data_IF_142484876212
#
_entry.id   IF_142484876212
#
_cell.length_a   1.000
_cell.length_b   1.000
_cell.length_c   1.000
_cell.angle_alpha   90.00
_cell.angle_beta   90.00
_cell.angle_gamma   90.00
#
_symmetry.space_group_name_H-M   'P 1'
#
loop_
_entity.id
_entity.type
_entity.pdbx_description
1 polymer ?
#
# COMPACT_ATOMS: atom_id res chain seq x y z
N UNK A 1 -15.94 -1.48 -3.10
CA UNK A 1 -14.64 -1.31 -3.18
C UNK A 1 -14.14 -2.56 -2.27
N UNK A 2 -12.91 -2.98 -2.41
CA UNK A 2 -11.92 -4.42 -2.28
C UNK A 2 -10.43 -3.62 -1.97
N UNK A 3 -10.00 -3.86 -1.02
CA UNK A 3 -8.68 -4.02 -0.07
C UNK A 3 -7.98 -5.22 -0.61
N UNK A 4 -6.51 -4.99 -1.01
CA UNK A 4 -6.04 -5.87 -1.23
C UNK A 4 -4.26 -5.82 -0.75
N UNK A 5 -3.95 -6.28 -0.05
CA UNK A 5 -2.62 -6.03 0.54
C UNK A 5 -1.60 -6.71 -0.12
N UNK A 6 -0.34 -6.38 -0.92
CA UNK A 6 0.87 -7.30 -0.97
C UNK A 6 1.92 -7.07 -0.15
N UNK A 7 1.95 -8.15 0.11
CA UNK A 7 2.93 -8.53 1.72
C UNK A 7 3.86 -9.72 1.46
N UNK A 8 5.23 -9.19 1.80
CA UNK A 8 6.54 -10.06 1.76
C UNK A 8 7.70 -9.90 3.15
N UNK A 9 7.70 -10.64 3.59
CA UNK A 9 9.59 -10.69 4.24
C UNK A 9 10.32 -10.45 4.07
N UNK A 10 10.72 -11.22 2.45
CA UNK A 10 11.68 -11.27 2.16
C UNK A 10 11.69 -10.04 0.72
N UNK A 11 12.52 -8.72 0.49
CA UNK A 11 12.70 -8.05 -0.42
C UNK A 11 13.13 -8.69 -1.72
N UNK A 12 12.82 -8.55 -3.08
CA UNK A 12 13.61 -8.75 -4.55
C UNK A 12 12.50 -10.09 -4.73
N UNK A 13 11.55 -10.29 -4.30
CA UNK A 13 10.66 -11.42 -4.36
C UNK A 13 9.61 -11.30 -5.56
N UNK A 14 10.00 -9.85 -6.13
CA UNK A 14 8.44 -9.37 -7.49
C UNK A 14 7.25 -9.38 -6.64
N UNK A 15 6.85 -8.28 -5.27
CA UNK A 15 5.80 -8.27 -4.87
C UNK A 15 5.43 -6.81 -5.46
N UNK A 16 6.13 -5.91 -5.58
CA UNK A 16 5.17 -4.61 -6.42
C UNK A 16 5.40 -4.76 -7.78
N UNK A 17 5.96 -5.74 -8.58
CA UNK A 17 5.87 -6.24 -9.78
C UNK A 17 4.30 -6.74 -9.89
N UNK A 18 3.94 -7.89 -9.33
CA UNK A 18 2.96 -8.75 -8.70
C UNK A 18 1.64 -7.71 -8.58
N UNK A 19 1.99 -6.74 -7.87
CA UNK A 19 1.27 -5.15 -7.57
C UNK A 19 0.44 -4.76 -8.49
N UNK A 20 1.71 -4.33 -9.03
CA UNK A 20 1.18 -3.70 -10.43
C UNK A 20 0.73 -4.13 -11.60
N UNK A 21 1.04 -5.88 -12.22
CA UNK A 21 0.33 -6.29 -13.19
C UNK A 21 -1.10 -6.77 -12.71
N UNK A 22 -1.50 -6.90 -11.19
CA UNK A 22 -3.13 -7.07 -11.14
C UNK A 22 -4.06 -5.85 -10.97
N UNK A 23 -2.98 -4.58 -10.53
CA UNK A 23 -4.04 -3.52 -10.99
C UNK A 23 -3.76 -3.25 -11.79
N UNK A 24 -3.15 -4.13 -13.19
CA UNK A 24 -3.21 -3.03 -14.54
C UNK A 24 -4.09 -4.35 -15.24
N UNK A 25 -4.14 -5.46 -14.66
CA UNK A 25 -5.10 -6.49 -15.54
C UNK A 25 -6.47 -5.90 -14.90
N UNK A 26 -6.74 -5.53 -13.60
CA UNK A 26 -8.26 -5.30 -13.43
C UNK A 26 -8.66 -3.55 -13.99
N UNK A 27 -7.62 -2.90 -14.20
CA UNK A 27 -7.81 -1.69 -14.99
C UNK A 27 -8.10 -1.86 -16.50
N UNK A 28 -7.36 -2.80 -17.19
CA UNK A 28 -7.99 -3.34 -18.55
C UNK A 28 -9.19 -4.04 -18.41
N UNK A 29 -10.02 -4.65 -17.49
CA UNK A 29 -11.16 -5.12 -17.62
C UNK A 29 -12.56 -3.89 -17.23
N UNK A 30 -12.15 -2.70 -17.13
CA UNK A 30 -12.84 -2.02 -16.67
C UNK A 30 -12.94 -1.43 -15.32
N UNK A 31 -11.68 -1.97 -14.34
CA UNK A 31 -12.31 -1.83 -13.07
C UNK A 31 -11.68 -0.45 -12.42
N UNK A 32 -12.41 0.67 -11.75
CA UNK A 32 -11.29 1.30 -10.97
C UNK A 32 -10.47 1.04 -10.10
N UNK A 33 -9.33 1.36 -9.79
CA UNK A 33 -8.04 0.67 -9.45
C UNK A 33 -7.45 1.86 -8.29
N UNK A 34 -7.43 1.64 -7.25
CA UNK A 34 -6.45 2.64 -6.46
C UNK A 34 -5.09 1.73 -5.67
N UNK A 35 -4.25 2.24 -6.25
CA UNK A 35 -2.42 1.91 -5.67
C UNK A 35 -2.21 3.04 -4.30
N UNK A 36 -2.01 2.01 -3.81
CA UNK A 36 -0.88 2.92 -2.03
C UNK A 36 0.26 2.35 -2.16
N UNK A 37 1.17 3.55 -1.86
CA UNK A 37 2.88 2.51 -2.38
C UNK A 37 3.22 3.00 -0.81
N UNK A 38 3.00 1.59 0.18
CA UNK A 38 3.69 2.41 1.50
C UNK A 38 5.18 1.12 2.04
N UNK A 39 5.69 1.27 0.75
CA UNK A 39 7.22 1.19 0.92
C UNK A 39 7.83 2.38 0.66
N UNK A 40 8.94 2.80 1.43
CA UNK A 40 9.90 3.88 1.34
C UNK A 40 10.66 3.99 0.18
N UNK A 41 10.80 2.77 -0.62
CA UNK A 41 12.03 2.79 -1.76
C UNK A 41 10.73 3.42 -2.55
N UNK A 42 9.76 3.54 -2.69
CA UNK A 42 8.68 3.88 -3.58
C UNK A 42 8.55 3.82 -4.73
N UNK A 43 8.62 2.08 -5.31
CA UNK A 43 9.20 1.55 -6.17
C UNK A 43 7.81 2.18 -7.35
N UNK A 44 6.58 1.35 -6.70
CA UNK A 44 5.20 1.77 -7.32
C UNK A 44 5.24 3.27 -7.61
N UNK A 45 5.30 3.95 -6.86
CA UNK A 45 5.83 5.54 -6.90
C UNK A 45 6.39 6.10 -8.42
N UNK A 46 7.61 5.57 -8.70
CA UNK A 46 9.03 5.69 -9.85
C UNK A 46 8.04 4.94 -10.41
N UNK A 47 7.73 3.82 -10.98
CA UNK A 47 7.03 3.58 -12.26
C UNK A 47 6.40 4.25 -12.76
N UNK A 48 5.33 4.94 -12.20
CA UNK A 48 4.69 6.10 -12.46
C UNK A 48 5.00 7.41 -12.75
N UNK A 49 5.88 7.53 -12.49
CA UNK A 49 7.35 9.42 -12.20
C UNK A 49 6.55 9.93 -11.53
N UNK A 50 5.47 10.02 -10.59
CA UNK A 50 4.39 10.90 -9.90
C UNK A 50 5.12 10.90 -8.31
N UNK A 51 6.44 10.93 -8.41
CA UNK A 51 7.16 11.42 -6.85
C UNK A 51 6.77 12.51 -6.44
N UNK A 52 6.32 13.02 -5.24
CA UNK A 52 5.95 14.13 -4.58
C UNK A 52 6.73 14.16 -3.53
N UNK A 53 7.26 15.64 -3.00
CA UNK A 53 7.68 15.61 -1.36
C UNK A 53 6.55 15.64 -0.23
N UNK A 54 5.53 16.22 -0.61
CA UNK A 54 4.24 16.27 0.39
C UNK A 54 2.76 15.35 -0.08
N UNK A 55 1.83 15.48 0.64
CA UNK A 55 0.57 14.86 0.46
C UNK A 55 0.46 13.07 -0.13
N UNK A 56 1.85 12.47 0.57
CA UNK A 56 1.79 11.28 0.46
C UNK A 56 1.04 10.38 1.54
N UNK A 57 1.09 8.87 1.16
CA UNK A 57 1.21 7.82 2.04
C UNK A 57 1.53 8.69 3.63
N UNK A 58 3.03 8.97 4.03
CA UNK A 58 3.61 9.71 4.94
C UNK A 58 2.32 10.10 5.97
N UNK A 59 1.47 10.91 4.89
CA UNK A 59 1.10 12.34 5.77
C UNK A 59 -0.80 11.54 6.60
N UNK A 60 -0.66 9.74 6.11
CA UNK A 60 -1.69 9.26 6.65
C UNK A 60 -1.18 8.94 7.85
N UNK A 61 0.17 8.94 7.99
CA UNK A 61 1.05 8.11 9.59
C UNK A 61 1.15 9.14 10.28
N UNK A 62 1.56 10.45 10.14
CA UNK A 62 1.76 11.73 10.65
C UNK A 62 0.64 12.30 10.99
N UNK A 63 -0.91 11.67 10.93
CA UNK A 63 -1.55 12.64 11.03
C UNK A 63 -1.97 14.10 10.79
N UNK A 64 -1.36 14.11 9.72
CA UNK A 64 -0.94 15.88 9.64
C UNK A 64 -1.02 16.02 7.58
N UNK A 65 -1.50 17.22 7.46
CA UNK A 65 -1.75 17.68 6.07
C UNK A 65 -2.60 16.85 5.30
N UNK A 66 -2.37 17.10 3.71
CA UNK A 66 -3.48 16.16 3.27
C UNK A 66 -2.97 15.02 2.50
N UNK A 67 -3.78 14.45 1.41
CA UNK A 67 -3.37 13.12 0.92
C UNK A 67 -4.04 13.15 -0.32
N UNK A 68 -2.62 13.58 -1.72
CA UNK A 68 -3.04 14.04 -2.93
C UNK A 68 -3.34 11.94 -3.51
N UNK A 69 -4.46 12.02 -4.16
CA UNK A 69 -5.13 11.13 -4.96
C UNK A 69 -4.77 11.35 -6.60
N UNK A 70 -3.39 10.51 -7.37
CA UNK A 70 -3.00 11.47 -8.66
C UNK A 70 -3.38 9.90 -9.43
N UNK A 71 -4.25 10.47 -10.90
CA UNK A 71 -4.32 9.81 -11.96
C UNK A 71 -3.57 9.61 -12.70
N UNK A 72 -2.92 8.01 -12.80
CA UNK A 72 -1.44 8.16 -13.56
C UNK A 72 -1.83 6.75 -14.92
N UNK A 73 -3.14 6.46 -15.27
CA UNK A 73 -3.11 5.80 -15.99
C UNK A 73 -4.80 5.33 -16.36
N UNK A 74 -5.33 5.37 -17.64
CA UNK A 74 -6.82 4.97 -17.42
C UNK A 74 -7.56 3.80 -16.38
N UNK A 75 -8.21 4.00 -15.57
CA UNK A 75 -8.85 3.40 -14.33
C UNK A 75 -8.04 2.67 -13.68
N UNK A 76 -6.97 3.82 -13.32
CA UNK A 76 -5.91 3.99 -12.28
C UNK A 76 -5.51 5.04 -11.70
N UNK A 77 -5.36 5.20 -10.15
CA UNK A 77 -4.88 6.30 -9.27
C UNK A 77 -4.46 5.88 -8.44
N UNK A 78 -3.45 6.73 -8.21
CA UNK A 78 -2.38 6.19 -7.05
C UNK A 78 -2.23 7.17 -5.84
N UNK A 79 -2.00 7.02 -4.63
CA UNK A 79 -1.45 7.65 -3.79
C UNK A 79 0.06 7.08 -3.33
N UNK A 80 0.80 8.28 -3.61
CA UNK A 80 2.65 8.53 -3.63
C UNK A 80 3.09 7.73 -2.55
N UNK A 81 4.06 7.27 -2.29
CA UNK A 81 4.92 6.78 -1.75
C UNK A 81 5.26 7.58 -0.98
N UNK A 82 6.26 7.60 0.17
CA UNK A 82 7.35 8.67 0.43
C UNK A 82 8.40 7.77 1.22
N UNK A 83 9.34 8.43 0.88
CA UNK A 83 10.96 7.83 2.32
C UNK A 83 10.37 8.54 3.20
N UNK A 84 9.72 9.33 3.52
CA UNK A 84 9.48 9.93 4.83
C UNK A 84 8.33 8.83 6.06
N UNK A 85 8.30 7.86 5.30
CA UNK A 85 7.41 6.46 6.04
C UNK A 85 8.04 6.38 6.76
N UNK A 86 9.87 5.93 6.77
CA UNK A 86 10.25 5.73 7.78
C UNK A 86 10.36 6.39 9.16
N UNK A 87 10.22 7.94 8.75
CA UNK A 87 10.18 8.99 9.98
C UNK A 87 8.53 8.93 10.74
N UNK A 88 7.68 8.82 10.15
CA UNK A 88 5.92 8.74 10.15
C UNK A 88 5.96 7.29 11.11
N UNK A 89 6.64 6.40 10.71
CA UNK A 89 6.69 4.60 11.49
C UNK A 89 7.61 5.06 13.06
N UNK A 90 8.56 5.20 12.83
CA UNK A 90 9.03 5.57 14.19
C UNK A 90 8.58 6.53 15.24
N UNK A 91 7.82 7.65 14.94
CA UNK A 91 7.29 8.28 15.35
C UNK A 91 5.63 7.94 15.89
N UNK A 92 5.57 6.81 15.48
CA UNK A 92 4.21 6.12 16.31
C UNK A 92 4.77 4.87 17.16
N UNK A 93 5.61 4.40 17.37
CA UNK A 93 6.22 3.16 17.76
C UNK A 93 5.78 3.49 19.37
N UNK A 94 5.71 4.07 20.14
CA UNK A 94 4.75 4.57 21.43
C UNK A 94 3.52 4.94 21.46
N UNK A 95 3.15 4.90 20.37
CA UNK A 95 1.33 5.17 20.05
C UNK A 95 0.31 3.62 20.13
N UNK A 96 -0.28 3.59 21.33
CA UNK A 96 -1.04 2.37 21.23
C UNK A 96 -2.18 2.38 20.49
N UNK A 97 -2.82 3.16 19.64
CA UNK A 97 -3.31 3.06 18.14
C UNK A 97 -2.52 2.89 17.16
N UNK A 98 -1.38 2.42 17.06
CA UNK A 98 -0.33 2.80 15.73
C UNK A 98 -1.24 1.65 14.82
N UNK A 99 -1.67 0.33 15.14
CA UNK A 99 -2.01 -0.21 13.83
C UNK A 99 -3.40 0.16 12.90
N UNK A 100 -4.44 1.59 13.36
CA UNK A 100 -5.40 2.13 13.15
C UNK A 100 -5.23 2.91 12.44
N UNK A 101 -3.89 3.55 11.98
CA UNK A 101 -4.39 5.16 11.07
C UNK A 101 -4.44 5.04 9.87
N UNK A 102 -4.23 3.84 8.89
CA UNK A 102 -4.93 3.82 7.42
C UNK A 102 -6.58 3.19 7.90
N UNK A 103 -7.02 2.61 8.83
CA UNK A 103 -8.38 2.63 8.77
C UNK A 103 -9.04 3.57 9.23
N UNK A 104 -8.29 4.46 10.63
CA UNK A 104 -9.22 5.80 10.44
C UNK A 104 -9.01 6.67 9.37
N UNK A 105 -8.18 6.99 9.00
CA UNK A 105 -7.87 8.10 8.04
C UNK A 105 -8.96 7.27 6.71
N UNK A 106 -8.86 6.10 6.17
CA UNK A 106 -9.87 5.73 5.24
C UNK A 106 -11.29 5.76 5.55
N UNK A 107 -12.00 5.95 6.79
CA UNK A 107 -13.23 5.93 7.42
C UNK A 107 -13.42 7.31 7.28
N UNK A 108 -12.94 8.21 7.53
CA UNK A 108 -12.61 9.64 8.26
C UNK A 108 -12.72 10.32 6.45
N UNK A 109 -12.14 9.76 5.39
CA UNK A 109 -12.19 10.47 4.02
C UNK A 109 -12.58 9.72 3.38
N UNK A 110 -13.87 8.28 3.51
CA UNK A 110 -13.97 7.69 2.45
C UNK A 110 -15.20 8.25 1.53
N UNK A 111 -16.04 9.66 1.81
CA UNK A 111 -17.08 10.39 1.15
C UNK A 111 -16.07 11.48 0.67
N UNK A 112 -15.08 12.11 1.39
CA UNK A 112 -14.50 13.55 0.94
C UNK A 112 -13.70 12.77 -0.51
N UNK A 113 -12.64 11.88 -0.03
CA UNK A 113 -11.98 11.35 -1.58
C UNK A 113 -12.83 10.41 -2.07
N UNK A 114 -14.02 10.13 -2.10
CA UNK A 114 -14.58 9.80 -3.15
C UNK A 114 -14.22 8.03 -3.12
N UNK A 115 -13.87 7.17 -2.44
CA UNK A 115 -13.62 6.44 -2.16
C UNK A 115 -14.38 5.02 -3.12
N UNK A 116 -15.88 5.58 -3.04
CA UNK A 116 -17.09 4.27 -3.48
C UNK A 116 -17.01 4.38 -4.67
N UNK A 117 -15.83 5.03 -5.74
CA UNK A 117 -15.49 5.34 -6.95
C UNK A 117 -14.88 3.97 -7.44
N UNK A 118 -13.93 3.09 -6.52
CA UNK A 118 -13.00 2.62 -7.10
C UNK A 118 -13.78 1.22 -6.62
N UNK A 119 -13.45 0.13 -7.28
CA UNK A 119 -13.84 -1.61 -7.10
C UNK A 119 -12.68 -2.01 -6.34
N UNK A 120 -11.28 -1.50 -6.56
CA UNK A 120 -10.56 -1.96 -5.67
C UNK A 120 -8.87 -1.20 -4.95
N UNK A 121 -8.41 -1.43 -3.99
CA UNK A 121 -7.13 -0.71 -3.11
C UNK A 121 -6.12 -1.27 -3.40
N UNK A 122 -5.16 -1.17 -3.90
CA UNK A 122 -4.17 -2.48 -4.25
C UNK A 122 -3.02 -1.79 -3.07
N UNK A 123 -2.69 -2.24 -2.29
CA UNK A 123 -1.65 -1.44 -1.32
C UNK A 123 -0.29 -2.64 -0.94
N UNK A 124 1.15 -1.67 -1.82
CA UNK A 124 2.32 -2.50 -2.06
C UNK A 124 2.28 -2.35 -0.35
N UNK A 125 2.85 -3.16 0.22
CA UNK A 125 3.57 -3.44 1.23
C UNK A 125 5.41 -3.05 1.55
N UNK A 126 6.24 -2.75 2.17
CA UNK A 126 7.62 -2.35 2.38
C UNK A 126 7.87 -4.14 2.64
N UNK A 127 9.28 -4.68 2.56
CA UNK A 127 9.07 -6.24 2.72
C UNK A 127 9.89 -6.10 4.33
N UNK A 128 8.65 -6.27 5.43
CA UNK A 128 8.82 -6.42 6.82
C UNK A 128 7.19 -5.98 7.43
N UNK A 129 7.49 -6.52 8.43
CA UNK A 129 6.17 -5.90 9.17
C UNK A 129 5.77 -4.91 10.52
N UNK A 130 6.55 -3.76 9.65
CA UNK A 130 6.68 -2.31 10.29
C UNK A 130 5.21 -1.93 10.40
N UNK A 131 5.42 -0.86 10.95
CA UNK A 131 3.90 -0.16 11.39
C UNK A 131 2.99 -0.06 10.52
N UNK A 132 3.39 0.59 9.08
CA UNK A 132 2.36 0.60 7.47
C UNK A 132 2.04 -0.81 7.30
N UNK A 133 2.98 -1.89 7.41
CA UNK A 133 2.59 -3.18 6.92
C UNK A 133 1.36 -3.34 7.37
N UNK A 134 0.98 -3.21 9.18
CA UNK A 134 0.73 -4.19 9.98
C UNK A 134 -0.87 -3.19 9.62
N UNK A 135 -0.48 -1.71 9.71
CA UNK A 135 -2.20 -1.28 9.08
C UNK A 135 -2.59 -1.79 7.67
N UNK A 136 -2.30 -1.97 7.03
CA UNK A 136 -2.40 -2.23 5.64
C UNK A 136 -3.11 -3.52 5.39
N UNK A 137 -2.55 -4.95 6.85
CA UNK A 137 -3.35 -5.83 6.82
C UNK A 137 -4.49 -6.35 7.76
N UNK A 138 -4.55 -4.81 8.86
CA UNK A 138 -5.85 -4.73 9.14
C UNK A 138 -7.04 -4.00 8.59
N UNK A 139 -6.84 -3.38 7.52
CA UNK A 139 -7.69 -3.02 5.96
C UNK A 139 -7.86 -3.87 5.46
N UNK A 140 -7.40 -4.87 4.98
CA UNK A 140 -7.43 -5.73 3.96
C UNK A 140 -8.58 -6.75 3.88
N UNK A 141 -9.17 -6.59 2.72
CA UNK A 141 -9.98 -7.66 2.65
C UNK A 141 -9.49 -9.17 2.22
N UNK A 142 -7.90 -9.18 1.60
CA UNK A 142 -7.45 -10.25 1.04
C UNK A 142 -5.97 -9.67 1.44
N UNK A 143 -5.24 -10.88 1.60
CA UNK A 143 -3.54 -10.53 1.91
C UNK A 143 -3.08 -11.23 0.51
N UNK A 144 -1.93 -11.09 -0.46
CA UNK A 144 -0.91 -11.40 -1.13
C UNK A 144 0.42 -12.28 -0.34
N UNK A 145 0.35 -12.82 -0.35
CA UNK A 145 1.82 -13.06 0.09
C UNK A 145 2.62 -14.33 -0.46
N UNK A 146 3.98 -14.08 -0.70
CA UNK A 146 5.01 -15.20 -1.25
C UNK A 146 4.73 -16.35 -0.24
N UNK A 147 4.60 -17.83 -0.87
CA UNK A 147 5.09 -19.02 -0.24
C UNK A 147 5.93 -19.34 -0.26
N UNK A 148 6.20 -18.76 1.61
CA UNK A 148 7.54 -19.80 1.90
C UNK A 148 8.26 -21.17 1.18
N UNK A 149 8.67 -21.37 0.63
CA UNK A 149 9.40 -22.86 0.05
C UNK A 149 10.15 -23.30 1.45
N UNK A 150 9.50 -23.49 2.31
CA UNK A 150 9.33 -24.22 3.26
C UNK A 150 9.80 -26.15 2.90
N UNK A 151 9.00 -26.38 1.74
CA UNK A 151 9.51 -27.72 1.31
C UNK A 151 10.92 -28.00 0.51
N UNK A 152 11.74 -26.84 0.27
CA UNK A 152 13.03 -27.41 0.04
C UNK A 152 14.22 -27.59 1.00
N UNK A 153 14.00 -27.32 2.67
CA UNK A 153 14.24 -27.31 3.65
C UNK A 153 14.11 -29.03 4.19
N UNK A 154 13.07 -29.88 3.89
CA UNK A 154 12.47 -31.15 4.68
C UNK A 154 13.27 -32.19 3.55
N UNK A 155 13.09 -31.82 2.20
CA UNK A 155 13.33 -32.93 1.06
C UNK A 155 14.30 -33.16 0.88
N UNK A 156 15.54 -32.34 1.47
CA UNK A 156 16.84 -32.80 1.26
C UNK A 156 17.89 -33.03 2.55
N UNK A 157 17.33 -33.41 3.42
CA UNK A 157 18.05 -34.12 4.90
C UNK A 157 17.48 -35.49 4.81
#
# INVERSE_FOLDING_TARGET
MKLISFVAIKGGVGKTTLALLTGQYLANKGKKVLFMDLDHQCNLTHFYDVYKDSETVANIFLDSGDVTILPVAPNIDLIPGSMRLDEAERKLETNSNQNMFLYDWLDNHYDTKNFEQYDYVIIDCRPDFGIATRNAIAVSHAIITEKLKLFDQVVNR
#
